data_IF_213456274587
#
_entry.id   IF_213456274587
#
_cell.length_a   1.000
_cell.length_b   1.000
_cell.length_c   1.000
_cell.angle_alpha   90.00
_cell.angle_beta   90.00
_cell.angle_gamma   90.00
#
_symmetry.space_group_name_H-M   'P 1'
#
loop_
_entity.id
_entity.type
_entity.pdbx_description
1 polymer ?
#
# COMPACT_ATOMS: atom_id res chain seq x y z
N UNK A 1 8.97 5.46 21.91
CA UNK A 1 8.37 6.20 20.67
C UNK A 1 7.87 5.34 20.22
N UNK A 2 6.36 5.23 20.42
CA UNK A 2 5.66 4.48 19.39
C UNK A 2 5.07 4.45 17.98
N UNK A 3 5.57 3.60 17.23
CA UNK A 3 5.72 3.78 15.95
C UNK A 3 4.10 4.06 15.37
N UNK A 4 3.47 4.84 14.74
CA UNK A 4 2.63 4.99 13.98
C UNK A 4 1.74 3.61 13.25
N UNK A 5 0.71 2.83 13.62
CA UNK A 5 0.62 1.80 12.73
C UNK A 5 -0.97 2.19 12.13
N UNK A 6 -0.79 1.62 10.57
CA UNK A 6 -2.20 1.96 9.91
C UNK A 6 -3.41 1.16 10.18
N UNK A 7 -4.15 2.18 10.33
CA UNK A 7 -5.86 1.29 10.94
C UNK A 7 -6.44 0.92 9.46
N UNK A 8 -6.33 1.01 8.30
CA UNK A 8 -6.56 0.72 6.70
C UNK A 8 -5.61 0.71 5.83
N UNK A 9 -5.62 0.25 4.74
CA UNK A 9 -5.06 0.60 3.53
C UNK A 9 -6.10 0.70 2.26
N UNK A 10 -6.47 1.67 1.42
CA UNK A 10 -7.74 2.01 0.57
C UNK A 10 -6.92 1.96 -0.37
N UNK A 11 -6.96 0.85 -1.48
CA UNK A 11 -6.80 1.32 -2.98
C UNK A 11 -7.92 0.88 -3.70
N UNK A 12 -7.93 1.83 -4.68
CA UNK A 12 -8.83 2.12 -5.17
C UNK A 12 -8.90 0.93 -6.94
N UNK A 13 -8.78 -0.12 -7.19
CA UNK A 13 -9.30 -0.90 -8.40
C UNK A 13 -9.11 0.02 -9.47
N UNK A 14 -10.09 0.54 -9.68
CA UNK A 14 -10.25 1.36 -11.13
C UNK A 14 -9.21 2.08 -11.75
N UNK A 15 -8.39 2.29 -10.65
CA UNK A 15 -7.39 3.68 -10.92
C UNK A 15 -5.90 2.74 -11.23
N UNK A 16 -5.92 1.39 -10.13
CA UNK A 16 -4.76 0.68 -9.73
C UNK A 16 -4.25 0.27 -11.19
N UNK A 17 -3.42 0.46 -11.78
CA UNK A 17 -2.55 -0.44 -12.81
C UNK A 17 -1.72 -1.79 -12.86
N UNK A 18 -1.75 -1.70 -11.93
CA UNK A 18 -0.72 -3.01 -11.24
C UNK A 18 0.68 -3.08 -11.12
N UNK A 19 1.01 -2.19 -11.51
CA UNK A 19 2.72 -2.14 -11.76
C UNK A 19 3.73 -1.88 -10.80
N UNK A 20 3.19 -2.81 -9.81
CA UNK A 20 3.91 -3.32 -8.56
C UNK A 20 5.00 -2.20 -7.85
N UNK A 21 4.96 -1.24 -7.99
CA UNK A 21 5.66 0.09 -7.60
C UNK A 21 5.46 -0.17 -5.83
N UNK A 22 4.02 -0.39 -6.06
CA UNK A 22 3.67 -0.15 -4.25
C UNK A 22 4.17 -1.65 -3.64
N UNK A 23 4.47 -2.45 -4.36
CA UNK A 23 4.93 -4.01 -3.92
C UNK A 23 6.47 -3.83 -3.42
N UNK A 24 7.06 -3.70 -4.56
CA UNK A 24 8.54 -3.48 -4.46
C UNK A 24 9.22 -2.80 -3.12
N UNK A 25 8.54 -1.30 -3.21
CA UNK A 25 9.44 -0.10 -2.16
C UNK A 25 8.49 -0.17 -0.80
N UNK A 26 7.41 -1.50 -0.54
CA UNK A 26 7.18 -1.80 0.41
C UNK A 26 8.28 -2.54 1.66
N UNK A 27 8.55 -1.72 2.77
CA UNK A 27 10.02 -2.12 3.35
C UNK A 27 9.37 -3.61 4.20
N UNK A 28 8.47 -3.84 4.59
CA UNK A 28 7.30 -4.64 5.42
C UNK A 28 6.79 -5.57 4.59
N UNK A 29 6.58 -5.33 3.11
CA UNK A 29 5.87 -6.22 2.20
C UNK A 29 4.33 -6.40 2.64
N UNK A 30 3.95 -5.68 2.91
CA UNK A 30 2.38 -5.82 3.39
C UNK A 30 1.63 -5.36 2.08
N UNK A 31 2.14 -5.31 1.04
CA UNK A 31 1.34 -5.15 -0.61
C UNK A 31 1.77 -6.29 -0.88
N UNK A 32 0.13 -6.49 -2.04
CA UNK A 32 0.97 -7.82 -3.09
C UNK A 32 0.04 -7.39 -4.15
N UNK A 33 0.03 -8.14 -5.52
CA UNK A 33 -0.90 -8.10 -6.67
C UNK A 33 -1.69 -9.20 -6.45
N UNK A 34 -3.09 -8.88 -6.42
CA UNK A 34 -3.97 -9.80 -6.84
C UNK A 34 -4.63 -9.60 -8.03
N UNK A 35 -4.81 -10.67 -9.02
CA UNK A 35 -5.03 -10.16 -10.47
C UNK A 35 -4.31 -9.16 -11.02
N UNK A 36 -5.00 -8.06 -11.42
CA UNK A 36 -4.30 -7.06 -12.22
C UNK A 36 -4.17 -5.53 -10.98
N UNK A 37 -4.49 -6.13 -10.02
CA UNK A 37 -4.26 -4.96 -8.79
C UNK A 37 -3.78 -4.91 -7.51
N UNK A 38 -3.02 -3.89 -7.08
CA UNK A 38 -2.64 -3.91 -5.52
C UNK A 38 -3.58 -4.29 -5.00
N UNK A 39 -3.34 -5.58 -3.76
CA UNK A 39 -4.28 -5.25 -2.69
C UNK A 39 -3.06 -5.57 -1.44
N UNK A 40 -3.87 -5.84 -0.19
CA UNK A 40 -3.25 -5.65 0.85
C UNK A 40 -3.07 -7.11 1.63
N UNK A 41 -1.91 -7.50 2.01
CA UNK A 41 -1.40 -8.79 2.47
C UNK A 41 -1.72 -8.98 3.79
N UNK A 42 -0.72 -7.74 4.32
CA UNK A 42 -0.65 -8.26 5.79
C UNK A 42 -0.73 -6.36 6.32
N UNK A 43 -1.94 -6.29 7.33
CA UNK A 43 -1.97 -4.83 7.82
C UNK A 43 -1.38 -4.77 8.74
N UNK A 44 -1.33 -5.93 9.43
CA UNK A 44 -0.76 -5.88 10.91
C UNK A 44 0.94 -5.26 10.68
N UNK A 45 1.66 -5.76 9.94
CA UNK A 45 3.11 -5.16 9.61
C UNK A 45 2.87 -3.62 9.02
N UNK A 46 2.13 -3.47 8.39
CA UNK A 46 2.09 -1.87 8.48
C UNK A 46 2.33 -0.96 9.58
N UNK A 47 3.81 -0.35 8.69
CA UNK A 47 4.14 0.90 10.11
C UNK A 47 4.06 2.27 9.45
N UNK A 48 2.83 2.43 8.64
CA UNK A 48 2.46 3.71 7.57
C UNK A 48 3.44 4.59 7.88
N UNK A 49 4.43 4.24 7.38
CA UNK A 49 5.43 4.79 6.23
C UNK A 49 4.76 5.90 5.23
N UNK A 50 4.00 5.40 4.16
CA UNK A 50 2.92 6.61 3.62
C UNK A 50 3.73 6.11 2.07
N UNK A 51 5.23 4.84 1.52
CA UNK A 51 6.05 4.94 0.49
C UNK A 51 5.12 4.64 -0.78
N UNK A 52 4.13 3.48 -0.24
CA UNK A 52 3.14 3.21 -1.28
C UNK A 52 2.51 4.51 -2.03
N UNK A 53 1.92 5.27 -0.76
CA UNK A 53 0.60 6.40 -1.43
C UNK A 53 1.52 7.62 -2.12
N UNK A 54 2.83 7.74 -2.00
CA UNK A 54 3.82 8.59 -2.47
C UNK A 54 4.40 8.24 -3.67
N UNK A 55 4.60 7.01 -3.87
CA UNK A 55 4.81 6.71 -5.07
C UNK A 55 4.26 6.20 -6.18
N UNK A 56 2.52 5.82 -5.63
CA UNK A 56 1.59 5.35 -6.81
C UNK A 56 1.58 6.59 -8.11
N UNK A 57 2.09 6.07 -9.09
CA UNK A 57 1.80 7.51 -10.58
C UNK A 57 0.22 7.75 -10.57
N UNK A 58 -0.68 6.76 -9.93
CA UNK A 58 -2.13 6.72 -10.06
C UNK A 58 -2.44 7.42 -9.00
N UNK A 59 -1.65 7.72 -8.00
CA UNK A 59 -2.02 8.11 -6.84
C UNK A 59 -3.85 7.19 -6.36
N UNK A 60 -3.56 5.63 -6.60
CA UNK A 60 -4.91 5.17 -6.34
C UNK A 60 -4.53 4.61 -5.08
N UNK A 61 -3.55 4.55 -3.83
CA UNK A 61 -3.51 4.56 -2.85
C UNK A 61 -3.46 5.10 -1.67
N UNK A 62 -3.89 4.85 -0.24
CA UNK A 62 -4.34 6.05 0.97
C UNK A 62 -3.88 5.05 1.73
N UNK A 63 -3.12 5.15 2.71
CA UNK A 63 -2.41 4.85 4.10
C UNK A 63 -3.56 5.81 5.08
N UNK A 64 -4.33 4.72 6.29
CA UNK A 64 -5.01 5.78 7.00
C UNK A 64 -4.60 4.67 8.75
N UNK A 65 -4.00 6.03 9.48
CA UNK A 65 -3.64 5.67 10.94
C UNK A 65 -4.41 6.54 11.50
#
# INVERSE_FOLDING_TARGET
MTKPKAKEININPKWCKGCEICVAFCPTKVLEIKGFVSSVRDLDACIACKQCEIRCPDFCIEVIV
#
